data_IF_380255696802
#
_entry.id   IF_380255696802
#
_cell.length_a   1.000
_cell.length_b   1.000
_cell.length_c   1.000
_cell.angle_alpha   90.00
_cell.angle_beta   90.00
_cell.angle_gamma   90.00
#
_symmetry.space_group_name_H-M   'P 1'
#
loop_
_entity.id
_entity.type
_entity.pdbx_description
1 polymer ?
#
# COMPACT_ATOMS: atom_id res chain seq x y z
N UNK A 1 -18.10 -56.61 -30.78
CA UNK A 1 -17.64 -58.08 -31.07
C UNK A 1 -18.47 -57.52 -32.82
N UNK A 2 -17.65 -57.23 -33.77
CA UNK A 2 -18.11 -57.20 -34.93
C UNK A 2 -16.74 -58.08 -35.25
N UNK A 3 -16.80 -59.64 -35.98
CA UNK A 3 -15.75 -60.38 -36.46
C UNK A 3 -16.62 -60.80 -37.55
N UNK A 4 -16.30 -59.29 -38.71
CA UNK A 4 -16.35 -60.49 -40.27
C UNK A 4 -15.98 -61.04 -40.70
N UNK A 5 -16.22 -62.22 -41.10
CA UNK A 5 -15.20 -63.45 -41.76
C UNK A 5 -14.96 -63.12 -43.09
N UNK A 6 -13.24 -63.01 -43.53
CA UNK A 6 -13.04 -63.33 -44.74
C UNK A 6 -11.77 -64.18 -44.84
N UNK A 7 -11.49 -64.80 -45.36
CA UNK A 7 -10.98 -66.45 -45.55
C UNK A 7 -8.93 -65.85 -45.40
N UNK A 8 -8.43 -66.17 -44.82
CA UNK A 8 -7.12 -66.07 -44.45
C UNK A 8 -6.64 -65.43 -42.90
N UNK A 9 -6.51 -66.00 -42.03
CA UNK A 9 -5.54 -65.82 -41.09
C UNK A 9 -6.04 -64.75 -40.23
N UNK A 10 -7.26 -65.00 -39.59
CA UNK A 10 -7.42 -63.83 -38.37
C UNK A 10 -6.78 -63.59 -37.04
N UNK A 11 -5.67 -62.72 -37.37
CA UNK A 11 -4.42 -62.30 -36.06
C UNK A 11 -5.56 -61.62 -35.36
N UNK A 12 -6.74 -62.08 -33.92
CA UNK A 12 -7.12 -61.08 -33.08
C UNK A 12 -6.24 -60.69 -32.60
N UNK A 13 -6.05 -59.16 -32.35
CA UNK A 13 -4.83 -58.43 -31.98
C UNK A 13 -6.03 -58.32 -30.71
N UNK A 14 -5.77 -59.24 -29.09
CA UNK A 14 -6.68 -58.33 -28.21
C UNK A 14 -5.86 -57.93 -27.59
N UNK A 15 -6.44 -56.05 -27.73
CA UNK A 15 -6.12 -55.12 -27.01
C UNK A 15 -6.41 -55.25 -25.64
N UNK A 16 -5.00 -55.52 -24.89
CA UNK A 16 -4.87 -55.24 -23.76
C UNK A 16 -4.19 -54.16 -22.99
N UNK A 17 -5.48 -53.37 -22.44
CA UNK A 17 -4.83 -52.08 -21.22
C UNK A 17 -4.64 -52.77 -20.13
N UNK A 18 -3.29 -52.46 -19.65
CA UNK A 18 -2.88 -53.21 -18.63
C UNK A 18 -3.20 -51.83 -17.50
N UNK A 19 -3.90 -51.95 -16.09
CA UNK A 19 -4.02 -51.18 -15.41
C UNK A 19 -2.87 -51.51 -14.28
N UNK A 20 -1.98 -50.41 -14.54
CA UNK A 20 -0.79 -50.38 -13.21
C UNK A 20 -1.02 -49.58 -12.14
N UNK A 21 -1.06 -50.44 -10.92
CA UNK A 21 -1.38 -49.67 -9.75
C UNK A 21 -0.11 -49.54 -8.93
N UNK A 22 0.34 -48.48 -8.93
CA UNK A 22 1.84 -48.13 -7.85
C UNK A 22 1.53 -47.38 -6.44
N UNK A 23 1.90 -47.76 -5.13
CA UNK A 23 2.04 -47.11 -4.24
C UNK A 23 3.63 -46.80 -3.89
N UNK A 24 4.10 -45.58 -4.44
CA UNK A 24 5.17 -45.28 -3.84
C UNK A 24 5.52 -44.54 -2.35
N UNK A 25 6.46 -44.64 -1.52
CA UNK A 25 6.49 -44.09 -0.24
C UNK A 25 7.99 -43.78 -0.42
N UNK A 26 8.07 -42.62 0.02
CA UNK A 26 9.67 -42.09 -0.03
C UNK A 26 9.48 -40.87 1.26
N UNK A 27 10.76 -41.44 2.06
CA UNK A 27 10.93 -41.04 3.32
C UNK A 27 12.51 -40.68 2.85
N UNK A 28 12.63 -38.92 3.34
CA UNK A 28 14.49 -39.11 3.55
C UNK A 28 14.63 -39.00 5.02
N UNK A 29 15.91 -39.86 4.87
CA UNK A 29 15.94 -40.19 6.24
C UNK A 29 17.39 -38.82 6.81
N UNK A 30 17.80 -37.87 5.76
CA UNK A 30 19.08 -37.33 5.79
C UNK A 30 19.21 -36.58 5.21
N UNK A 31 19.08 -35.10 5.43
CA UNK A 31 19.09 -33.99 4.83
C UNK A 31 19.56 -32.78 5.59
N UNK A 32 20.82 -32.33 5.45
CA UNK A 32 21.30 -31.32 6.09
C UNK A 32 20.90 -29.93 5.37
N UNK A 33 20.41 -30.04 4.80
CA UNK A 33 19.70 -28.46 4.06
C UNK A 33 18.25 -28.46 5.13
N UNK A 34 17.53 -29.56 5.41
CA UNK A 34 16.26 -28.60 6.01
C UNK A 34 16.15 -28.26 7.22
N UNK A 35 17.45 -27.98 8.07
CA UNK A 35 18.14 -27.75 9.57
C UNK A 35 17.70 -25.47 9.25
N UNK A 36 18.76 -25.44 7.85
CA UNK A 36 18.71 -24.44 7.23
C UNK A 36 17.73 -23.55 6.85
N UNK A 37 17.01 -24.32 5.87
CA UNK A 37 15.58 -23.91 5.23
C UNK A 37 14.66 -23.79 6.72
N UNK A 38 14.42 -24.50 7.18
CA UNK A 38 13.63 -24.52 8.53
C UNK A 38 14.17 -22.62 9.55
N UNK A 39 15.21 -22.69 9.48
CA UNK A 39 15.61 -21.80 10.21
C UNK A 39 15.46 -20.43 9.11
N UNK A 40 15.57 -20.24 7.96
CA UNK A 40 14.81 -19.32 7.14
C UNK A 40 13.49 -19.08 7.09
N UNK A 41 12.91 -20.21 6.75
CA UNK A 41 11.18 -19.82 7.00
C UNK A 41 10.77 -19.29 8.40
N UNK A 42 11.41 -19.70 9.59
CA UNK A 42 11.21 -18.55 10.33
C UNK A 42 11.31 -17.18 10.71
N UNK A 43 12.72 -16.98 9.71
CA UNK A 43 13.30 -15.65 9.34
C UNK A 43 12.19 -14.98 8.64
N UNK A 44 11.65 -15.45 7.55
CA UNK A 44 10.31 -15.12 6.36
C UNK A 44 9.33 -14.55 7.72
N UNK A 45 9.08 -15.27 8.56
CA UNK A 45 8.05 -15.24 9.27
C UNK A 45 8.02 -13.90 10.03
N UNK A 46 9.23 -13.82 10.91
CA UNK A 46 9.72 -12.47 11.02
C UNK A 46 9.80 -11.17 10.38
N UNK A 47 10.28 -11.76 8.99
CA UNK A 47 10.34 -10.31 7.79
C UNK A 47 8.84 -10.21 7.44
N UNK A 48 8.04 -11.21 7.25
CA UNK A 48 6.54 -10.48 7.04
C UNK A 48 6.04 -9.75 8.19
N UNK A 49 6.22 -9.99 9.17
CA UNK A 49 5.78 -9.23 10.62
C UNK A 49 6.30 -7.56 10.50
N UNK A 50 7.66 -7.67 10.17
CA UNK A 50 8.23 -6.11 10.15
C UNK A 50 7.89 -5.40 8.97
N UNK A 51 7.66 -6.44 7.86
CA UNK A 51 6.94 -5.44 6.53
C UNK A 51 5.45 -5.06 6.50
N UNK A 52 4.62 -5.94 7.82
CA UNK A 52 3.19 -5.67 8.04
C UNK A 52 3.73 -4.40 8.68
N UNK A 53 4.52 -4.10 9.92
CA UNK A 53 4.32 -3.04 10.75
C UNK A 53 4.94 -2.00 9.94
N UNK A 54 5.90 -2.08 8.77
CA UNK A 54 5.69 -0.53 8.05
C UNK A 54 4.78 -0.72 7.48
N UNK A 55 3.93 -1.56 6.61
CA UNK A 55 2.84 -0.88 6.25
C UNK A 55 1.49 -0.09 7.15
N UNK A 56 1.77 -0.96 8.35
CA UNK A 56 0.58 -0.02 9.68
C UNK A 56 0.94 1.33 9.56
N UNK A 57 2.25 1.44 9.43
CA UNK A 57 2.43 2.56 9.43
C UNK A 57 2.78 3.66 8.77
N UNK A 58 2.77 3.13 7.39
CA UNK A 58 2.29 4.25 6.33
C UNK A 58 0.93 4.52 5.86
N UNK A 59 -0.11 3.45 6.09
CA UNK A 59 -1.70 3.53 5.95
C UNK A 59 -1.79 5.03 7.35
N UNK A 60 -1.09 4.70 8.36
CA UNK A 60 -1.51 5.46 9.71
C UNK A 60 -1.06 6.86 9.17
N UNK A 61 -0.12 6.84 8.49
CA UNK A 61 0.83 8.52 7.88
C UNK A 61 -0.04 8.97 6.44
N UNK A 62 -0.28 8.24 6.06
CA UNK A 62 -1.24 8.45 4.98
C UNK A 62 -2.66 8.90 5.50
N UNK A 63 -3.26 8.57 6.14
CA UNK A 63 -4.39 8.68 7.04
C UNK A 63 -4.36 10.21 7.60
N UNK A 64 -3.25 10.39 8.63
CA UNK A 64 -3.25 12.25 8.95
C UNK A 64 -3.23 12.66 7.98
N UNK A 65 -1.92 12.49 7.10
CA UNK A 65 -2.16 13.67 5.77
C UNK A 65 -3.37 13.93 5.38
N UNK A 66 -4.27 12.75 5.04
CA UNK A 66 -5.40 13.07 4.32
C UNK A 66 -6.15 13.80 5.05
N UNK A 67 -6.49 13.02 6.41
CA UNK A 67 -7.47 14.24 7.22
C UNK A 67 -6.93 15.36 7.49
N UNK A 68 -5.66 15.85 7.76
CA UNK A 68 -5.02 17.27 7.96
C UNK A 68 -5.25 18.09 6.69
N UNK A 69 -4.98 17.33 5.67
CA UNK A 69 -4.92 18.03 4.39
C UNK A 69 -6.53 18.25 3.91
N UNK A 70 -7.85 17.66 4.59
CA UNK A 70 -8.91 17.96 4.46
C UNK A 70 -9.32 18.98 5.09
N UNK A 71 -8.69 19.10 6.41
CA UNK A 71 -8.98 20.34 7.56
C UNK A 71 -8.55 21.64 6.79
N UNK A 72 -7.08 21.45 6.42
CA UNK A 72 -6.61 22.43 5.61
C UNK A 72 -6.88 23.15 4.68
N UNK A 73 -7.66 22.58 3.52
CA UNK A 73 -8.75 22.64 2.78
C UNK A 73 -9.65 23.31 2.98
N UNK A 74 -10.51 23.10 3.81
CA UNK A 74 -12.19 23.26 4.56
C UNK A 74 -11.42 24.58 4.90
N UNK A 75 -10.37 25.12 5.77
CA UNK A 75 -10.76 25.71 6.34
C UNK A 75 -10.00 27.15 5.36
N UNK A 76 -8.79 26.42 4.38
CA UNK A 76 -8.87 27.86 3.24
C UNK A 76 -9.65 28.07 2.32
N UNK A 77 -11.17 27.24 2.27
CA UNK A 77 -11.90 27.48 1.32
C UNK A 77 -13.13 28.85 1.75
N UNK A 78 -13.35 28.54 3.10
CA UNK A 78 -13.78 29.70 4.42
C UNK A 78 -12.97 30.70 4.26
N UNK A 79 -11.74 30.82 4.50
CA UNK A 79 -11.17 32.42 4.29
C UNK A 79 -11.45 33.01 3.04
N UNK A 80 -11.48 31.99 1.87
CA UNK A 80 -11.84 32.12 0.52
C UNK A 80 -12.76 32.94 0.60
N UNK A 81 -14.12 32.17 0.80
CA UNK A 81 -15.23 32.63 0.95
C UNK A 81 -15.27 34.13 1.25
N UNK A 82 -15.16 34.05 2.79
CA UNK A 82 -14.84 35.42 3.38
C UNK A 82 -14.79 36.39 2.93
N UNK A 83 -12.77 36.41 2.10
CA UNK A 83 -12.43 37.32 1.91
C UNK A 83 -12.95 38.08 0.55
N UNK A 84 -13.72 37.32 -0.80
CA UNK A 84 -14.55 37.66 -1.41
C UNK A 84 -15.93 38.59 -1.56
N UNK A 85 -16.59 37.90 -0.05
CA UNK A 85 -17.29 38.68 0.33
C UNK A 85 -16.88 40.02 0.82
N UNK A 86 -15.96 40.25 1.58
CA UNK A 86 -15.43 41.64 1.95
C UNK A 86 -15.01 42.36 0.95
N UNK A 87 -14.54 41.74 -0.20
CA UNK A 87 -13.86 42.37 -1.65
C UNK A 87 -15.18 43.23 -2.19
N UNK A 88 -16.05 42.01 -2.01
CA UNK A 88 -17.85 42.69 -2.63
C UNK A 88 -17.94 43.64 -1.79
N UNK A 89 -18.27 44.04 -0.74
CA UNK A 89 -18.64 45.34 0.41
C UNK A 89 -17.76 46.22 -0.54
N UNK A 90 -16.54 45.75 -0.42
CA UNK A 90 -15.49 47.12 -1.00
C UNK A 90 -15.57 47.51 -1.90
N UNK A 91 -16.03 46.81 -3.19
CA UNK A 91 -15.92 47.43 -4.94
C UNK A 91 -17.27 47.88 -4.38
N UNK A 92 -18.47 47.70 -3.91
CA UNK A 92 -20.04 48.49 -3.80
C UNK A 92 -19.26 50.00 -2.77
N UNK A 93 -18.84 49.72 -2.01
CA UNK A 93 -18.69 51.18 -0.67
C UNK A 93 -17.85 52.16 -1.81
N UNK A 94 -16.92 51.54 -2.53
CA UNK A 94 -15.81 52.80 -3.90
C UNK A 94 -16.77 53.04 -4.85
N UNK A 95 -17.70 52.51 -5.48
CA UNK A 95 -18.90 53.05 -6.56
C UNK A 95 -19.73 53.85 -6.21
N UNK A 96 -20.37 53.95 -4.87
CA UNK A 96 -20.80 54.89 -3.85
C UNK A 96 -20.11 56.09 -4.01
N UNK A 97 -18.47 55.63 -3.48
CA UNK A 97 -17.69 57.03 -3.21
C UNK A 97 -17.58 57.47 -4.72
N UNK A 98 -17.47 56.54 -5.75
CA UNK A 98 -17.07 57.18 -7.24
C UNK A 98 -18.30 58.31 -7.94
N UNK A 99 -19.56 57.90 -7.46
CA UNK A 99 -20.90 58.57 -7.67
C UNK A 99 -20.80 59.94 -6.94
N UNK A 100 -20.39 60.15 -5.74
CA UNK A 100 -20.15 61.33 -4.85
C UNK A 100 -18.92 62.00 -5.68
N UNK A 101 -18.15 61.74 -6.08
CA UNK A 101 -17.11 62.18 -6.52
C UNK A 101 -16.21 62.33 -6.00
N UNK A 102 -15.76 61.30 -4.99
CA UNK A 102 -14.51 61.10 -3.72
C UNK A 102 -13.19 60.33 -3.95
N UNK A 103 -13.65 59.54 -5.07
CA UNK A 103 -12.67 59.00 -5.61
C UNK A 103 -12.30 58.60 -7.06
N UNK A 104 -11.55 57.77 -7.52
CA UNK A 104 -11.41 57.90 -9.07
C UNK A 104 -12.24 56.47 -9.57
N UNK A 105 -12.26 56.72 -11.21
CA UNK A 105 -13.10 55.67 -11.74
C UNK A 105 -11.46 54.24 -11.88
N UNK A 106 -10.45 54.69 -11.57
CA UNK A 106 -9.15 53.84 -11.53
C UNK A 106 -9.17 53.17 -10.38
N UNK A 107 -9.74 53.62 -9.08
CA UNK A 107 -9.81 53.09 -8.01
C UNK A 107 -10.87 51.84 -7.97
N UNK A 108 -11.99 52.30 -8.24
CA UNK A 108 -12.81 51.31 -8.51
C UNK A 108 -12.54 50.39 -9.24
N UNK A 109 -12.21 50.44 -10.59
CA UNK A 109 -11.76 49.35 -11.24
C UNK A 109 -10.56 48.67 -10.38
N UNK A 110 -9.71 49.22 -9.40
CA UNK A 110 -8.45 48.63 -8.69
C UNK A 110 -9.19 47.62 -8.08
N UNK A 111 -10.71 48.08 -7.35
CA UNK A 111 -10.87 47.10 -6.36
C UNK A 111 -12.06 45.77 -6.79
N UNK A 112 -11.83 46.73 -8.24
CA UNK A 112 -12.96 45.30 -9.56
C UNK A 112 -11.81 44.15 -9.73
N UNK A 113 -10.45 44.71 -10.07
CA UNK A 113 -9.74 43.51 -10.47
C UNK A 113 -8.97 43.07 -9.57
N UNK A 114 -9.38 43.25 -8.19
CA UNK A 114 -9.03 42.81 -6.81
C UNK A 114 -9.86 41.65 -6.40
N UNK A 115 -11.48 42.22 -6.51
CA UNK A 115 -12.54 40.85 -6.17
C UNK A 115 -12.25 40.06 -7.64
N UNK A 116 -12.15 40.26 -8.73
CA UNK A 116 -11.79 39.58 -9.71
C UNK A 116 -10.71 38.05 -9.48
N UNK A 117 -9.58 38.64 -9.00
CA UNK A 117 -8.16 37.69 -8.79
C UNK A 117 -9.39 36.88 -7.24
N UNK A 118 -9.71 37.57 -6.09
CA UNK A 118 -10.06 36.92 -5.23
C UNK A 118 -11.25 35.59 -5.75
N UNK A 119 -12.15 35.89 -6.32
CA UNK A 119 -12.88 34.60 -6.88
C UNK A 119 -12.27 33.54 -7.51
N UNK A 120 -11.55 34.09 -8.53
CA UNK A 120 -9.84 32.92 -9.14
C UNK A 120 -10.06 32.12 -8.20
N UNK A 121 -9.05 32.55 -7.13
CA UNK A 121 -8.96 31.73 -5.45
C UNK A 121 -9.71 31.38 -4.74
N UNK A 122 -11.17 31.59 -5.08
CA UNK A 122 -11.91 30.87 -4.09
C UNK A 122 -12.35 29.57 -5.47
N UNK A 123 -12.16 29.33 -6.58
CA UNK A 123 -12.48 28.60 -7.31
C UNK A 123 -11.57 27.51 -7.40
N UNK A 124 -10.45 27.86 -6.93
CA UNK A 124 -9.10 26.99 -6.73
C UNK A 124 -9.13 26.47 -5.48
N UNK A 125 -9.50 27.31 -4.04
CA UNK A 125 -9.68 26.62 -3.24
C UNK A 125 -11.24 25.24 -2.91
N UNK A 126 -12.16 25.17 -3.92
CA UNK A 126 -13.12 25.27 -3.63
C UNK A 126 -12.68 23.36 -4.84
N UNK A 127 -12.02 23.38 -5.70
CA UNK A 127 -11.07 22.67 -6.20
C UNK A 127 -10.37 22.07 -5.25
N UNK A 128 -9.36 22.78 -4.51
CA UNK A 128 -8.78 21.89 -3.52
C UNK A 128 -9.22 21.25 -2.18
N UNK A 129 -10.17 21.78 -2.04
CA UNK A 129 -11.16 21.00 -1.18
C UNK A 129 -11.75 19.82 -1.54
N UNK A 130 -12.48 19.71 -3.16
CA UNK A 130 -12.75 18.59 -3.47
C UNK A 130 -12.19 17.37 -3.76
N UNK A 131 -11.04 17.95 -4.23
CA UNK A 131 -9.68 16.81 -4.43
C UNK A 131 -9.30 16.06 -2.70
N UNK A 132 -9.05 17.01 -1.83
CA UNK A 132 -8.43 16.88 -0.50
C UNK A 132 -9.77 15.72 -0.30
N UNK A 133 -11.32 16.02 -0.32
CA UNK A 133 -12.08 14.98 0.16
C UNK A 133 -12.13 13.46 -0.25
N UNK A 134 -11.89 13.78 -2.03
CA UNK A 134 -11.54 12.59 -2.84
C UNK A 134 -10.52 11.95 -2.32
N UNK A 135 -9.22 12.73 -1.87
CA UNK A 135 -8.21 11.67 -1.07
C UNK A 135 -8.32 11.14 0.16
N UNK A 136 -9.51 11.93 0.79
CA UNK A 136 -9.49 11.23 2.16
C UNK A 136 -10.46 10.18 2.04
N UNK A 137 -11.11 10.44 0.94
CA UNK A 137 -12.84 9.08 0.95
C UNK A 137 -11.83 8.00 0.31
N UNK A 138 -10.70 8.14 -0.59
CA UNK A 138 -10.25 6.68 -0.73
C UNK A 138 -8.71 6.12 0.23
N UNK A 139 -8.80 6.89 1.27
CA UNK A 139 -7.52 6.68 2.23
C UNK A 139 -8.39 5.99 3.63
N UNK A 140 -9.45 6.57 3.99
CA UNK A 140 -10.61 6.30 4.95
C UNK A 140 -11.12 5.97 4.80
N UNK A 141 -12.20 6.02 3.92
CA UNK A 141 -13.42 5.81 3.38
C UNK A 141 -14.61 7.06 3.97
N UNK A 142 -15.30 7.01 2.92
CA UNK A 142 -16.87 7.74 3.07
C UNK A 142 -17.01 8.68 4.25
N UNK A 143 -16.73 10.11 4.16
CA UNK A 143 -17.68 11.14 4.79
C UNK A 143 -18.87 11.66 4.26
N UNK A 144 -19.48 11.32 5.27
CA UNK A 144 -20.87 12.28 5.04
C UNK A 144 -21.05 13.82 5.56
N UNK A 145 -20.06 14.32 6.30
CA UNK A 145 -20.03 15.78 6.77
C UNK A 145 -18.66 16.18 6.79
N UNK A 146 -18.12 16.69 5.66
CA UNK A 146 -16.12 17.11 5.47
C UNK A 146 -16.36 18.15 6.33
N UNK A 147 -17.31 19.01 7.02
CA UNK A 147 -17.58 20.38 7.63
C UNK A 147 -17.24 20.33 8.85
N UNK A 148 -17.88 19.08 9.56
CA UNK A 148 -17.91 18.88 10.71
C UNK A 148 -16.96 18.05 11.61
N UNK A 149 -15.45 17.92 10.58
CA UNK A 149 -14.26 17.63 11.42
C UNK A 149 -13.49 18.33 11.89
N UNK A 150 -13.05 17.94 13.52
CA UNK A 150 -12.67 18.84 14.59
C UNK A 150 -11.33 18.54 14.19
N UNK A 151 -10.52 20.30 14.52
CA UNK A 151 -9.07 20.05 14.62
C UNK A 151 -8.59 20.18 15.72
N UNK A 152 -7.70 18.92 16.23
CA UNK A 152 -7.09 18.14 17.01
C UNK A 152 -5.91 18.90 17.19
N UNK A 153 -5.85 19.13 18.64
CA UNK A 153 -4.19 19.54 18.64
C UNK A 153 -3.39 18.04 19.02
N UNK A 154 -2.56 18.18 17.74
CA UNK A 154 -1.68 16.50 18.31
C UNK A 154 -0.93 17.00 19.17
N UNK A 155 -0.77 16.42 20.56
CA UNK A 155 0.70 16.86 21.44
C UNK A 155 1.93 15.82 20.85
N UNK A 156 2.85 16.37 20.32
CA UNK A 156 3.82 15.19 20.48
C UNK A 156 4.26 15.12 21.40
N UNK A 157 4.59 14.54 21.84
CA UNK A 157 4.61 13.62 23.33
C UNK A 157 6.43 12.88 23.30
N UNK A 158 7.57 13.06 23.60
CA UNK A 158 8.62 12.44 23.65
C UNK A 158 9.73 12.82 22.48
N UNK A 159 9.83 13.83 22.25
CA UNK A 159 10.75 14.24 20.73
C UNK A 159 11.85 14.33 21.62
N UNK A 160 12.85 12.97 20.89
CA UNK A 160 14.35 13.48 21.42
C UNK A 160 14.63 15.05 21.58
N UNK A 161 15.71 15.39 22.18
CA UNK A 161 15.99 16.76 22.00
C UNK A 161 17.59 16.87 21.66
N UNK A 162 18.02 15.36 21.25
CA UNK A 162 19.37 15.33 20.75
C UNK A 162 19.50 14.24 20.04
N UNK A 163 19.99 14.99 18.74
CA UNK A 163 20.11 13.83 17.62
C UNK A 163 20.97 13.09 17.63
N UNK A 164 21.78 12.21 18.93
CA UNK A 164 22.58 10.98 19.46
C UNK A 164 21.19 10.22 19.48
N UNK A 165 20.47 10.33 20.34
CA UNK A 165 18.75 10.45 20.79
C UNK A 165 18.46 9.91 19.85
N UNK A 166 17.99 10.59 19.09
CA UNK A 166 17.30 10.24 17.47
C UNK A 166 17.39 8.98 16.81
N UNK A 167 19.33 9.01 17.07
CA UNK A 167 19.49 8.13 16.03
C UNK A 167 19.51 6.81 16.63
N UNK A 168 19.35 6.88 17.52
CA UNK A 168 19.55 5.23 18.70
C UNK A 168 18.50 4.92 18.64
N UNK A 169 16.96 6.07 18.51
CA UNK A 169 15.88 5.21 18.95
C UNK A 169 15.44 4.94 16.70
N UNK A 170 15.92 5.42 16.91
CA UNK A 170 15.44 5.08 15.24
C UNK A 170 15.91 3.89 14.63
N UNK A 171 17.22 3.47 14.83
CA UNK A 171 17.83 2.01 14.78
C UNK A 171 17.67 1.05 15.43
N UNK A 172 16.92 1.19 16.29
CA UNK A 172 16.28 0.27 17.34
C UNK A 172 14.52 -0.20 17.18
N UNK A 173 13.66 1.21 16.17
CA UNK A 173 11.84 1.31 16.25
C UNK A 173 12.26 1.42 14.25
N UNK A 174 12.94 1.73 13.80
CA UNK A 174 12.71 1.81 12.05
C UNK A 174 12.24 0.31 11.34
N UNK A 175 11.06 0.32 10.77
CA UNK A 175 10.90 -1.07 10.34
C UNK A 175 11.84 -1.40 9.18
N UNK A 176 12.39 -0.44 8.43
CA UNK A 176 13.63 -0.64 6.96
C UNK A 176 13.99 -1.30 7.95
N UNK A 177 15.19 -0.55 8.81
CA UNK A 177 16.19 -1.48 9.43
C UNK A 177 16.25 -2.67 9.77
N UNK A 178 14.61 -3.21 10.55
CA UNK A 178 14.46 -4.34 10.68
C UNK A 178 15.16 -5.24 9.49
N UNK A 179 13.86 -4.57 9.04
CA UNK A 179 13.70 -5.53 7.48
C UNK A 179 14.91 -5.85 6.96
N UNK A 180 15.85 -4.58 6.69
CA UNK A 180 17.17 -5.08 5.61
C UNK A 180 18.21 -5.82 6.78
N UNK A 181 18.03 -6.03 8.27
CA UNK A 181 18.33 -6.99 8.98
C UNK A 181 18.26 -8.04 8.51
N UNK A 182 16.49 -8.49 8.64
CA UNK A 182 16.58 -9.86 8.43
C UNK A 182 16.66 -10.68 7.45
N UNK A 183 16.52 -9.53 6.09
CA UNK A 183 16.86 -9.67 4.43
C UNK A 183 18.36 -10.58 4.75
N UNK A 184 19.08 -9.76 5.27
CA UNK A 184 20.47 -10.22 5.36
C UNK A 184 20.76 -11.39 6.31
N UNK A 185 20.15 -11.76 7.29
CA UNK A 185 20.19 -12.84 7.82
C UNK A 185 19.47 -13.72 7.08
N UNK A 186 18.16 -13.58 6.23
CA UNK A 186 17.75 -14.95 5.15
C UNK A 186 19.14 -15.36 4.31
N UNK A 187 19.57 -14.45 3.77
CA UNK A 187 20.63 -14.60 2.77
C UNK A 187 21.69 -14.96 3.04
N UNK A 188 22.27 -15.19 4.64
CA UNK A 188 23.20 -16.15 5.11
C UNK A 188 22.75 -17.53 5.41
N UNK A 189 21.27 -17.72 5.78
CA UNK A 189 20.75 -19.11 5.48
C UNK A 189 20.64 -19.65 4.08
N UNK A 190 20.55 -19.08 3.07
CA UNK A 190 20.33 -19.33 1.59
C UNK A 190 22.00 -19.57 1.45
N UNK A 191 22.86 -19.23 1.74
CA UNK A 191 24.13 -19.57 1.33
C UNK A 191 24.58 -21.32 2.13
N UNK A 192 23.95 -21.06 3.71
CA UNK A 192 24.04 -22.30 4.32
C UNK A 192 23.57 -23.66 3.50
N UNK A 193 21.77 -23.31 2.83
CA UNK A 193 21.40 -24.05 2.61
C UNK A 193 21.96 -24.12 0.66
N UNK A 194 22.74 -23.61 -0.05
CA UNK A 194 23.49 -23.65 -0.84
C UNK A 194 24.63 -25.07 -0.94
N UNK A 195 25.22 -24.95 0.32
CA UNK A 195 26.19 -25.26 0.77
C UNK A 195 25.76 -27.03 1.12
N UNK A 196 24.84 -26.84 1.48
CA UNK A 196 23.92 -28.33 1.95
C UNK A 196 23.39 -29.01 0.89
N UNK A 197 22.89 -28.42 -0.50
CA UNK A 197 23.37 -29.12 -1.90
C UNK A 197 24.64 -29.64 -2.20
N UNK A 198 25.64 -29.76 -1.41
CA UNK A 198 26.89 -29.88 -1.87
C UNK A 198 26.71 -31.59 -0.66
N UNK A 199 26.52 -31.71 -0.38
CA UNK A 199 26.42 -32.81 1.04
C UNK A 199 25.72 -33.75 0.44
N UNK A 200 25.75 -35.41 0.79
CA UNK A 200 25.17 -36.34 0.95
C UNK A 200 23.80 -36.37 1.32
N UNK A 201 22.73 -36.60 0.55
CA UNK A 201 21.54 -37.04 1.04
C UNK A 201 20.96 -38.69 0.76
N UNK A 202 20.36 -38.83 1.57
CA UNK A 202 19.65 -40.46 2.14
C UNK A 202 17.98 -40.68 2.17
N UNK A 203 17.60 -41.31 1.31
CA UNK A 203 16.02 -41.53 1.16
C UNK A 203 16.01 -43.04 0.68
N UNK A 204 15.05 -43.17 1.55
CA UNK A 204 14.31 -44.46 1.40
C UNK A 204 13.08 -44.45 0.55
N UNK A 205 13.18 -45.20 -0.09
CA UNK A 205 11.80 -45.44 -1.40
C UNK A 205 11.51 -46.77 -1.19
N UNK A 206 9.99 -47.60 -0.69
CA UNK A 206 9.46 -48.29 -1.03
C UNK A 206 8.29 -48.27 -2.25
N UNK A 207 8.82 -48.94 -2.98
CA UNK A 207 7.48 -49.07 -4.36
C UNK A 207 7.10 -50.36 -4.56
N UNK A 208 5.56 -50.80 -4.60
CA UNK A 208 4.97 -51.79 -4.65
C UNK A 208 4.14 -51.24 -6.03
N UNK A 209 4.32 -52.43 -6.81
CA UNK A 209 3.33 -52.05 -8.15
C UNK A 209 2.59 -53.58 -8.36
N UNK A 210 1.11 -53.21 -8.63
CA UNK A 210 0.87 -54.44 -9.13
C UNK A 210 0.11 -53.96 -10.89
N UNK A 211 0.15 -55.16 -11.45
CA UNK A 211 -0.24 -54.75 -12.96
C UNK A 211 -1.20 -56.02 -13.35
N UNK A 212 -2.16 -55.65 -13.23
CA UNK A 212 -3.42 -56.66 -13.70
C UNK A 212 -3.23 -56.82 -15.24
N UNK A 213 -2.80 -57.73 -15.51
CA UNK A 213 -2.90 -58.45 -17.08
C UNK A 213 -4.18 -58.87 -17.28
#
# INVERSE_FOLDING_TARGET
EMCHSLVGSEMCIRDRDPTVQSLTITQTLIDFGRGAELSKSKIGIELAKAKLLKKEQEILYKSIEAYTGLISANEKLKINKSNVNLLDRQVETDRIRLERGNISLSDVAQSESSLAGAQAKLIQAENDFLTSKLNYENVIGTINDAEALDKSSIVIVNLPNELNSAIEISKKGNPDLIIAQLEYEQSKKDTTSARSDLAPTATLSFDRSKTDD
#
